data_IF_918779423626
#
_entry.id   IF_918779423626
#
_cell.length_a   1.000
_cell.length_b   1.000
_cell.length_c   1.000
_cell.angle_alpha   90.00
_cell.angle_beta   90.00
_cell.angle_gamma   90.00
#
_symmetry.space_group_name_H-M   'P 1'
#
loop_
_entity.id
_entity.type
_entity.pdbx_description
1 polymer ?
#
# COMPACT_ATOMS: atom_id res chain seq x y z
N UNK A 1 52.62 -14.30 -38.11
CA UNK A 1 51.49 -13.80 -38.28
C UNK A 1 50.42 -14.68 -37.87
N UNK A 2 49.36 -14.72 -37.30
CA UNK A 2 48.81 -14.75 -36.90
C UNK A 2 47.72 -16.37 -36.05
N UNK A 3 47.11 -16.57 -34.94
CA UNK A 3 45.91 -16.11 -35.11
C UNK A 3 45.62 -15.67 -33.34
N UNK A 4 45.21 -14.40 -33.11
CA UNK A 4 44.45 -13.95 -32.00
C UNK A 4 43.39 -14.21 -32.34
N UNK A 5 41.87 -14.64 -32.13
CA UNK A 5 40.34 -14.35 -32.54
C UNK A 5 39.85 -15.90 -32.36
N UNK A 6 38.83 -15.99 -31.89
CA UNK A 6 38.11 -16.94 -30.75
C UNK A 6 37.86 -17.11 -29.51
N UNK A 7 38.07 -16.17 -28.94
CA UNK A 7 37.13 -15.58 -27.38
C UNK A 7 36.17 -14.67 -27.17
N UNK A 8 35.47 -14.48 -28.38
CA UNK A 8 34.49 -13.29 -27.63
C UNK A 8 32.93 -13.75 -28.08
N UNK A 9 32.38 -15.01 -28.42
CA UNK A 9 31.13 -15.48 -28.79
C UNK A 9 30.27 -15.95 -27.64
N UNK A 10 31.11 -16.89 -26.93
CA UNK A 10 30.60 -17.59 -26.09
C UNK A 10 30.41 -17.24 -24.24
N UNK A 11 31.28 -15.68 -24.18
CA UNK A 11 30.81 -15.35 -23.09
C UNK A 11 28.96 -14.84 -23.23
N UNK A 12 28.73 -14.03 -24.33
CA UNK A 12 27.40 -13.35 -24.48
C UNK A 12 26.28 -14.66 -24.73
N UNK A 13 26.28 -15.52 -25.02
CA UNK A 13 25.91 -16.80 -24.68
C UNK A 13 25.53 -17.41 -23.27
N UNK A 14 26.01 -17.31 -22.29
CA UNK A 14 26.36 -17.45 -20.89
C UNK A 14 25.27 -16.21 -20.26
N UNK A 15 25.84 -14.93 -20.43
CA UNK A 15 24.92 -13.88 -20.06
C UNK A 15 23.19 -13.64 -20.28
N UNK A 16 22.84 -13.83 -21.50
CA UNK A 16 21.40 -13.99 -22.06
C UNK A 16 20.74 -15.58 -21.32
N UNK A 17 22.08 -16.50 -21.99
CA UNK A 17 20.88 -17.88 -20.93
C UNK A 17 20.98 -17.69 -19.40
N UNK A 18 21.83 -17.52 -18.74
CA UNK A 18 21.84 -17.18 -17.39
C UNK A 18 21.02 -16.03 -16.74
N UNK A 19 20.64 -15.10 -17.59
CA UNK A 19 19.51 -14.44 -16.84
C UNK A 19 18.09 -14.86 -17.48
N UNK A 20 17.85 -15.53 -18.53
CA UNK A 20 16.79 -16.08 -18.54
C UNK A 20 16.28 -17.26 -17.96
N UNK A 21 17.65 -18.29 -17.06
CA UNK A 21 17.15 -19.29 -16.11
C UNK A 21 16.98 -18.40 -15.28
N UNK A 22 17.32 -17.92 -14.45
CA UNK A 22 17.41 -17.15 -12.88
C UNK A 22 15.85 -16.15 -12.91
N UNK A 23 15.59 -16.05 -14.59
CA UNK A 23 14.47 -14.98 -14.37
C UNK A 23 13.42 -16.29 -14.18
N UNK A 24 13.07 -17.27 -15.25
CA UNK A 24 12.04 -18.49 -15.05
C UNK A 24 12.21 -19.33 -13.64
N UNK A 25 13.11 -19.74 -13.08
CA UNK A 25 13.60 -19.88 -11.96
C UNK A 25 12.66 -19.24 -10.38
N UNK A 26 13.09 -18.06 -10.42
CA UNK A 26 12.31 -17.06 -9.78
C UNK A 26 10.98 -16.63 -9.97
N UNK A 27 10.34 -17.08 -11.31
CA UNK A 27 9.09 -17.45 -11.87
C UNK A 27 7.94 -18.53 -11.19
N UNK A 28 9.21 -19.44 -11.10
CA UNK A 28 8.04 -20.79 -10.60
C UNK A 28 8.06 -20.79 -8.86
N UNK A 29 9.04 -19.48 -8.10
CA UNK A 29 8.43 -19.86 -6.89
C UNK A 29 7.86 -18.48 -6.31
N UNK A 30 7.63 -17.56 -6.95
CA UNK A 30 7.16 -16.01 -7.31
C UNK A 30 5.45 -16.17 -7.24
N UNK A 31 4.85 -16.46 -6.15
CA UNK A 31 3.22 -16.19 -6.27
C UNK A 31 2.61 -14.87 -6.25
N UNK A 32 2.95 -14.81 -7.58
CA UNK A 32 1.78 -13.20 -8.05
C UNK A 32 0.95 -12.96 -7.48
N UNK A 33 0.87 -11.37 -7.06
CA UNK A 33 0.53 -10.50 -6.25
C UNK A 33 -0.02 -9.35 -6.99
N UNK A 34 -1.24 -9.42 -6.77
CA UNK A 34 -1.87 -8.23 -7.39
C UNK A 34 -2.59 -6.73 -6.97
N UNK A 35 -2.42 -6.63 -5.79
CA UNK A 35 -2.98 -5.54 -4.75
C UNK A 35 -1.58 -4.96 -5.09
N UNK A 36 -1.65 -3.13 -5.10
CA UNK A 36 -0.91 -1.86 -4.97
C UNK A 36 -1.44 -1.35 -4.08
N UNK A 37 -1.46 -0.63 -3.00
CA UNK A 37 -1.35 0.61 -2.27
C UNK A 37 -0.48 2.10 -2.75
N UNK A 38 -0.98 3.09 -3.41
CA UNK A 38 0.04 4.08 -3.53
C UNK A 38 -0.44 5.22 -2.69
N UNK A 39 0.40 5.58 -2.01
CA UNK A 39 0.00 7.18 -1.20
C UNK A 39 1.31 8.27 -1.75
N UNK A 40 0.31 9.82 -2.53
CA UNK A 40 0.58 10.96 -3.26
C UNK A 40 -0.03 11.96 -1.97
N UNK A 41 1.26 12.95 -2.66
CA UNK A 41 0.58 14.02 -1.79
C UNK A 41 0.64 14.76 -3.17
N UNK A 42 0.62 14.45 -4.25
CA UNK A 42 0.11 14.97 -5.61
C UNK A 42 -0.32 14.15 -6.30
N UNK A 43 -1.89 14.99 -6.07
CA UNK A 43 -3.29 14.36 -7.09
C UNK A 43 -2.78 14.20 -8.34
N UNK A 44 -2.68 15.03 -8.97
CA UNK A 44 -2.28 14.99 -10.62
C UNK A 44 -1.56 14.26 -11.23
N UNK A 45 -0.54 14.21 -10.45
CA UNK A 45 0.54 13.28 -11.00
C UNK A 45 -0.09 11.68 -10.31
N UNK A 46 -0.20 10.99 -9.51
CA UNK A 46 -1.48 10.25 -9.15
C UNK A 46 -2.26 9.99 -10.06
N UNK A 47 -3.11 10.64 -10.50
CA UNK A 47 -4.38 10.37 -11.40
C UNK A 47 -4.13 10.51 -13.03
N UNK A 48 -3.19 11.05 -13.37
CA UNK A 48 -1.83 10.76 -14.76
C UNK A 48 -1.51 9.12 -14.40
N UNK A 49 -0.73 9.21 -13.65
CA UNK A 49 0.23 7.45 -13.35
C UNK A 49 -1.09 7.12 -13.45
N UNK A 50 -2.43 7.00 -12.81
CA UNK A 50 -3.50 5.77 -13.08
C UNK A 50 -3.64 5.77 -14.10
N UNK A 51 -4.07 6.84 -15.19
CA UNK A 51 -4.72 6.67 -16.11
C UNK A 51 -3.55 6.39 -17.48
N UNK A 52 -2.26 6.76 -17.34
CA UNK A 52 -1.11 6.05 -18.34
C UNK A 52 -1.29 4.69 -17.92
N UNK A 53 -1.62 3.68 -17.04
CA UNK A 53 -2.03 2.34 -16.50
C UNK A 53 -3.26 1.78 -16.66
N UNK A 54 -4.47 2.34 -17.24
CA UNK A 54 -5.57 2.68 -16.75
C UNK A 54 -6.04 0.82 -17.55
N UNK A 55 -5.38 0.45 -19.00
CA UNK A 55 -5.72 -0.60 -19.62
C UNK A 55 -5.11 -2.09 -18.75
N UNK A 56 -3.91 -1.56 -17.40
CA UNK A 56 -3.66 -2.85 -17.03
C UNK A 56 -4.10 -2.52 -15.68
N UNK A 57 -5.05 -1.97 -15.15
CA UNK A 57 -5.71 -1.61 -14.15
C UNK A 57 -6.99 -2.85 -13.95
N UNK A 58 -7.44 -3.43 -13.41
CA UNK A 58 -8.56 -4.23 -13.23
C UNK A 58 -9.83 -3.07 -12.02
N UNK A 59 -9.07 -2.63 -11.13
CA UNK A 59 -9.83 -1.96 -10.39
C UNK A 59 -9.23 -1.03 -9.85
N UNK A 60 -9.41 0.16 -9.47
CA UNK A 60 -8.75 1.01 -8.36
C UNK A 60 -9.74 1.68 -7.63
N UNK A 61 -9.53 2.47 -6.59
CA UNK A 61 -9.85 3.49 -6.23
C UNK A 61 -9.39 4.03 -5.38
N UNK A 62 -9.63 5.50 -5.35
CA UNK A 62 -8.46 6.83 -4.87
C UNK A 62 -9.73 7.46 -3.75
N UNK A 63 -8.84 7.55 -2.70
CA UNK A 63 -9.59 8.17 -1.48
C UNK A 63 -8.56 9.55 -1.34
N UNK A 64 -9.44 10.30 -0.30
CA UNK A 64 -8.35 11.80 -0.23
C UNK A 64 -8.74 11.34 1.43
N UNK A 65 -7.59 11.62 2.36
CA UNK A 65 -6.84 11.89 3.88
C UNK A 65 -6.62 13.03 3.75
N UNK A 66 -5.94 12.97 4.74
CA UNK A 66 -4.80 13.77 5.40
C UNK A 66 -3.60 13.30 5.96
N UNK A 67 -2.61 13.95 5.93
CA UNK A 67 -0.94 13.00 7.09
C UNK A 67 -0.42 13.76 7.50
N UNK A 68 -0.70 13.29 8.87
CA UNK A 68 0.61 13.81 10.06
C UNK A 68 2.08 13.24 10.31
N UNK A 69 3.09 14.13 9.34
CA UNK A 69 4.46 13.14 9.44
C UNK A 69 5.32 13.35 10.35
N UNK A 70 5.12 13.99 11.35
CA UNK A 70 5.92 13.97 12.82
C UNK A 70 5.93 13.06 13.31
N UNK A 71 3.91 12.57 13.43
CA UNK A 71 3.38 11.19 14.02
C UNK A 71 2.99 9.80 12.97
N UNK A 72 3.30 9.72 12.19
CA UNK A 72 3.58 9.02 10.77
C UNK A 72 1.85 8.33 10.83
N UNK A 73 1.05 9.33 10.84
CA UNK A 73 -1.00 9.36 11.08
C UNK A 73 -1.07 10.18 9.59
N UNK A 74 -1.83 8.55 9.11
CA UNK A 74 -2.70 8.78 7.87
C UNK A 74 -4.38 9.13 8.50
N UNK A 75 -5.26 10.38 8.05
CA UNK A 75 -6.04 10.25 8.66
C UNK A 75 -7.22 10.57 7.78
N UNK A 76 -8.13 9.50 7.80
CA UNK A 76 -9.03 9.33 6.66
C UNK A 76 -10.70 10.09 7.33
N UNK A 77 -11.72 9.92 6.51
CA UNK A 77 -13.11 10.32 6.96
C UNK A 77 -13.56 8.44 7.20
N UNK A 78 -14.36 8.32 7.34
CA UNK A 78 -15.23 7.27 7.43
C UNK A 78 -15.61 6.58 5.83
N UNK A 79 -16.24 6.90 5.39
CA UNK A 79 -16.64 6.70 4.04
C UNK A 79 -15.56 6.46 3.31
N UNK A 80 -14.49 7.33 3.27
CA UNK A 80 -13.08 7.02 2.51
C UNK A 80 -12.42 5.69 3.38
N UNK A 81 -12.48 5.70 4.38
CA UNK A 81 -12.09 4.26 5.18
C UNK A 81 -13.02 2.92 4.77
N UNK A 82 -14.44 3.51 4.96
CA UNK A 82 -15.25 2.10 4.01
C UNK A 82 -15.09 1.58 2.39
N UNK A 83 -14.92 2.38 2.16
CA UNK A 83 -14.47 2.36 0.33
C UNK A 83 -12.81 1.36 0.41
N UNK A 84 -11.99 1.78 0.75
CA UNK A 84 -10.85 0.52 1.25
C UNK A 84 -11.19 -0.60 1.63
N UNK A 85 -12.10 -1.04 2.87
CA UNK A 85 -12.67 -2.19 3.48
C UNK A 85 -13.75 -3.14 2.05
N UNK A 86 -14.51 -2.00 1.88
CA UNK A 86 -15.33 -2.70 0.96
C UNK A 86 -13.89 -3.25 -0.24
N UNK A 87 -12.87 -2.57 -0.71
CA UNK A 87 -12.40 -2.98 -1.72
C UNK A 87 -11.21 -4.37 -1.30
N UNK A 88 -11.38 -4.67 -0.35
CA UNK A 88 -10.39 -5.57 0.84
C UNK A 88 -8.84 -5.36 0.99
N UNK A 89 -8.92 -3.68 0.89
CA UNK A 89 -7.45 -3.62 0.90
C UNK A 89 -7.19 -2.91 2.83
N UNK A 90 -7.97 -2.92 3.39
CA UNK A 90 -7.79 -3.33 5.14
C UNK A 90 -8.21 -4.51 5.53
N UNK A 91 -6.91 -4.64 6.75
CA UNK A 91 -6.88 -6.01 7.10
C UNK A 91 -6.34 -5.97 9.17
N UNK A 92 -7.26 -6.66 9.33
CA UNK A 92 -6.83 -6.87 11.03
C UNK A 92 -6.16 -8.07 11.06
N UNK A 93 -4.77 -7.58 12.17
CA UNK A 93 -3.69 -8.49 11.93
C UNK A 93 -3.80 -8.96 13.34
N UNK A 94 -3.13 -10.49 13.74
CA UNK A 94 -3.36 -10.73 14.53
C UNK A 94 -1.75 -11.73 14.44
N UNK A 95 -1.27 -11.82 15.44
CA UNK A 95 -0.12 -12.48 15.78
C UNK A 95 0.00 -13.67 16.54
N UNK A 96 0.44 -15.31 16.04
CA UNK A 96 0.51 -16.65 16.72
C UNK A 96 2.11 -16.86 16.98
N UNK A 97 2.20 -16.49 17.53
CA UNK A 97 3.80 -17.09 17.64
C UNK A 97 4.51 -15.67 16.68
N UNK A 98 5.44 -16.30 16.15
CA UNK A 98 6.36 -14.63 15.37
C UNK A 98 5.65 -14.68 13.90
N UNK A 99 4.42 -15.55 13.86
CA UNK A 99 3.65 -15.46 12.26
C UNK A 99 2.38 -14.52 12.68
N UNK A 100 2.61 -13.29 11.75
CA UNK A 100 1.56 -12.46 11.62
C UNK A 100 0.48 -12.88 10.71
N UNK A 101 -0.73 -13.06 10.87
CA UNK A 101 -1.92 -13.50 9.84
C UNK A 101 -3.06 -12.22 9.89
N UNK A 102 -3.11 -12.09 8.77
CA UNK A 102 -4.00 -11.12 7.67
C UNK A 102 -5.76 -11.53 7.79
N UNK A 103 -6.73 -10.45 8.26
CA UNK A 103 -7.77 -11.06 7.93
C UNK A 103 -8.52 -9.67 7.01
N UNK A 104 -9.29 -9.64 5.90
CA UNK A 104 -9.61 -8.16 5.35
C UNK A 104 -10.84 -8.45 6.11
N UNK A 105 -10.77 -6.54 7.18
CA UNK A 105 -12.15 -6.44 7.55
C UNK A 105 -13.50 -6.18 6.77
N UNK A 106 -14.38 -6.52 7.12
CA UNK A 106 -15.63 -6.12 6.10
C UNK A 106 -16.13 -5.06 6.71
N UNK A 107 -16.10 -4.49 7.52
CA UNK A 107 -17.13 -3.01 8.17
C UNK A 107 -16.31 -2.62 9.07
N UNK A 108 -16.32 -1.53 9.25
CA UNK A 108 -15.71 -0.55 10.17
C UNK A 108 -16.51 -0.52 11.33
N UNK A 109 -15.90 -0.23 12.86
CA UNK A 109 -16.54 -1.34 14.26
C UNK A 109 -17.14 0.04 14.35
N UNK A 110 -16.34 1.12 14.59
CA UNK A 110 -17.37 2.70 15.25
C UNK A 110 -16.24 3.43 14.44
N UNK A 111 -16.45 5.13 14.79
CA UNK A 111 -15.53 6.20 14.95
C UNK A 111 -15.92 7.24 16.01
N UNK A 112 -14.52 7.88 16.00
CA UNK A 112 -13.48 7.48 16.01
C UNK A 112 -12.74 6.35 16.11
N UNK A 113 -11.77 6.02 14.84
CA UNK A 113 -11.29 4.42 14.86
C UNK A 113 -9.78 4.72 15.05
N UNK A 114 -9.03 4.28 15.62
CA UNK A 114 -7.40 4.46 15.58
C UNK A 114 -7.10 2.81 15.53
N UNK A 115 -6.49 2.62 14.09
CA UNK A 115 -5.67 1.38 13.47
C UNK A 115 -3.93 1.53 13.97
N UNK A 116 -3.85 0.68 14.50
CA UNK A 116 -2.01 0.58 15.06
C UNK A 116 -2.00 -0.83 15.73
N UNK A 117 -0.61 -0.49 15.60
CA UNK A 117 -0.03 -1.99 16.57
C UNK A 117 -0.10 -1.34 17.41
N UNK A 118 0.21 -0.18 18.40
CA UNK A 118 0.11 0.03 19.32
C UNK A 118 -1.41 0.74 20.09
N UNK A 119 -1.83 -0.33 20.57
CA UNK A 119 -3.07 -0.18 21.14
C UNK A 119 -3.55 0.29 22.54
N UNK A 120 -2.51 0.38 23.31
CA UNK A 120 -2.47 1.90 24.27
C UNK A 120 -2.75 3.18 23.71
N UNK A 121 -1.94 3.75 22.30
CA UNK A 121 -2.00 4.74 22.29
C UNK A 121 -3.66 4.93 21.87
N UNK A 122 -4.14 5.94 22.15
CA UNK A 122 -5.93 6.20 21.99
C UNK A 122 -6.06 7.95 21.55
N UNK A 123 -5.33 8.85 21.23
CA UNK A 123 -5.02 10.04 21.61
C UNK A 123 -4.04 10.63 20.08
N UNK A 124 -4.43 11.19 19.33
CA UNK A 124 -3.89 11.75 17.76
C UNK A 124 -3.90 13.09 17.99
N UNK A 125 -2.66 14.08 17.85
CA UNK A 125 -2.90 15.38 17.85
C UNK A 125 -2.61 15.64 16.29
N UNK A 126 -3.22 16.38 15.84
CA UNK A 126 -3.17 17.62 14.65
C UNK A 126 -1.98 18.09 14.47
N UNK A 127 -1.27 18.53 13.36
CA UNK A 127 -0.26 19.92 13.26
C UNK A 127 -0.63 20.76 14.06
N UNK A 128 -1.64 21.19 14.51
CA UNK A 128 -2.26 22.78 15.19
C UNK A 128 -2.46 22.00 17.02
N UNK A 129 -1.51 21.07 17.25
CA UNK A 129 -2.07 20.78 18.38
C UNK A 129 -3.42 20.02 19.20
N UNK A 130 -4.24 20.32 18.35
CA UNK A 130 -5.62 19.81 18.97
C UNK A 130 -5.83 18.16 19.01
N UNK A 131 -6.34 17.53 19.82
CA UNK A 131 -6.13 16.36 19.88
C UNK A 131 -7.48 15.84 20.08
N UNK A 132 -7.42 14.56 18.99
CA UNK A 132 -8.76 13.45 18.64
C UNK A 132 -8.55 12.44 19.85
N UNK A 133 -9.50 11.96 20.23
CA UNK A 133 -9.24 10.61 21.05
C UNK A 133 -10.22 9.65 20.17
N UNK A 134 -9.64 8.57 20.14
CA UNK A 134 -10.42 7.75 19.27
C UNK A 134 -11.55 6.04 20.03
N UNK A 135 -12.32 6.26 20.03
CA UNK A 135 -13.81 5.44 20.45
C UNK A 135 -13.13 3.66 20.79
N UNK A 136 -12.28 3.44 19.32
CA UNK A 136 -11.58 1.93 19.33
C UNK A 136 -10.21 2.26 19.01
N UNK A 137 -9.30 1.61 19.69
CA UNK A 137 -8.26 0.92 18.93
C UNK A 137 -8.03 -0.38 18.92
N UNK A 138 -7.51 -0.30 17.38
CA UNK A 138 -7.39 -2.02 16.60
C UNK A 138 -6.29 -1.98 16.37
N UNK A 139 -5.52 -3.26 16.35
CA UNK A 139 -4.49 -3.36 15.27
C UNK A 139 -4.80 -4.14 13.81
N UNK A 140 -4.89 -2.66 12.88
CA UNK A 140 -5.72 -2.90 11.83
C UNK A 140 -4.45 -2.05 10.74
N UNK A 141 -4.49 -2.58 9.26
CA UNK A 141 -3.36 -2.21 8.58
C UNK A 141 -4.21 -1.84 6.89
N UNK A 142 -3.47 -0.84 6.69
CA UNK A 142 -3.68 -1.06 5.05
C UNK A 142 -2.65 -2.02 3.86
N UNK A 143 -3.58 -2.60 3.34
CA UNK A 143 -2.59 -3.76 2.62
C UNK A 143 -1.46 -5.10 3.91
N UNK A 144 -0.83 -5.40 4.04
CA UNK A 144 0.01 -6.44 5.03
C UNK A 144 1.34 -6.39 5.68
N UNK A 145 1.47 -4.77 5.09
CA UNK A 145 2.36 -3.56 5.84
C UNK A 145 2.22 -2.62 5.98
N UNK A 146 2.36 -1.69 7.55
CA UNK A 146 1.96 -0.46 7.91
C UNK A 146 2.92 0.41 6.64
N UNK A 147 2.56 0.83 5.83
CA UNK A 147 3.50 2.16 5.72
C UNK A 147 3.46 3.86 6.05
N UNK A 148 2.31 3.00 7.31
CA UNK A 148 1.69 4.54 8.13
C UNK A 148 2.23 3.92 9.37
N UNK A 149 2.72 4.53 10.36
CA UNK A 149 2.27 3.66 11.85
C UNK A 149 1.08 3.51 12.20
N UNK A 150 0.20 4.83 11.94
CA UNK A 150 -1.36 4.53 12.40
C UNK A 150 -2.27 5.12 11.18
N UNK A 151 -3.18 5.10 11.04
CA UNK A 151 -4.55 5.47 10.23
C UNK A 151 -5.40 5.81 11.68
N UNK A 152 -5.98 7.09 11.33
CA UNK A 152 -7.18 7.59 12.27
C UNK A 152 -8.10 7.50 11.14
N UNK A 153 -9.27 7.25 12.10
CA UNK A 153 -10.33 6.98 11.21
C UNK A 153 -11.65 8.32 11.98
N UNK A 154 -11.85 8.67 11.14
CA UNK A 154 -12.63 10.24 11.96
C UNK A 154 -14.39 10.46 11.15
N UNK A 155 -14.91 10.38 11.64
CA UNK A 155 -16.11 11.07 11.26
C UNK A 155 -16.12 12.48 10.58
N UNK A 156 -17.18 12.53 9.40
CA UNK A 156 -17.29 13.55 8.79
C UNK A 156 -17.01 15.21 9.26
N UNK A 157 -17.20 15.38 10.60
CA UNK A 157 -17.54 16.37 11.17
C UNK A 157 -16.17 16.94 11.81
N UNK A 158 -15.38 15.71 12.37
CA UNK A 158 -14.67 15.75 13.41
C UNK A 158 -13.10 15.74 11.59
N UNK A 159 -12.92 15.00 10.90
CA UNK A 159 -12.07 15.17 9.41
C UNK A 159 -12.12 16.19 8.59
N UNK A 160 -13.14 17.02 9.41
CA UNK A 160 -13.36 18.56 8.74
C UNK A 160 -12.70 19.41 9.49
N UNK A 161 -12.42 19.16 10.59
CA UNK A 161 -11.62 19.99 11.68
C UNK A 161 -10.42 19.63 11.96
N UNK A 162 -10.21 18.33 11.67
CA UNK A 162 -8.65 18.22 11.95
C UNK A 162 -7.47 18.61 10.68
N UNK A 163 -6.33 19.29 11.15
CA UNK A 163 -5.65 19.88 10.34
C UNK A 163 -4.21 19.23 9.88
N UNK A 164 -4.36 19.19 8.48
CA UNK A 164 -2.98 18.25 8.22
C UNK A 164 -2.88 18.26 6.54
N UNK A 165 -1.83 18.25 5.98
CA UNK A 165 -1.74 18.18 4.21
C UNK A 165 -2.43 17.02 3.84
N UNK A 166 -3.05 17.59 2.65
CA UNK A 166 -4.07 15.93 2.19
C UNK A 166 -3.17 15.19 1.68
N UNK A 167 -3.39 13.98 1.58
CA UNK A 167 -2.48 12.81 1.30
C UNK A 167 -3.53 12.29 0.64
N UNK A 168 -3.20 11.39 -0.77
CA UNK A 168 -4.25 10.82 -1.59
C UNK A 168 -3.89 9.21 -1.26
N UNK A 169 -4.64 8.69 -1.43
CA UNK A 169 -4.39 6.58 -0.83
C UNK A 169 -5.21 6.21 -1.76
N UNK A 170 -4.64 5.27 -3.14
CA UNK A 170 -5.00 4.37 -4.07
C UNK A 170 -4.69 3.00 -4.02
N UNK A 171 -5.66 2.36 -3.72
CA UNK A 171 -6.00 0.94 -4.00
C UNK A 171 -5.82 0.38 -5.20
N UNK A 172 -5.09 -0.24 -6.04
CA UNK A 172 -5.36 -0.87 -7.29
C UNK A 172 -5.33 -2.08 -7.55
N UNK A 173 -6.24 -2.95 -7.66
CA UNK A 173 -5.87 -4.39 -8.40
C UNK A 173 -5.40 -4.17 -9.82
N UNK A 174 -4.65 -5.12 -9.54
CA UNK A 174 -3.60 -5.17 -10.96
C UNK A 174 -3.97 -6.49 -12.14
N UNK A 175 -3.96 -6.53 -13.46
CA UNK A 175 -3.96 -7.84 -13.92
C UNK A 175 -2.40 -8.27 -13.94
N UNK A 176 -1.52 -7.81 -13.90
CA UNK A 176 0.11 -8.19 -14.16
C UNK A 176 0.58 -8.24 -12.32
N UNK A 177 1.42 -9.09 -12.84
CA UNK A 177 2.01 -8.78 -10.82
C UNK A 177 2.74 -7.85 -10.71
N UNK A 178 2.37 -7.15 -9.40
CA UNK A 178 2.28 -6.20 -8.58
C UNK A 178 3.42 -5.29 -8.91
N UNK A 179 4.46 -6.66 -8.43
CA UNK A 179 5.91 -6.53 -8.08
C UNK A 179 6.92 -6.09 -9.09
N UNK A 180 5.87 -6.02 -10.37
CA UNK A 180 6.48 -5.64 -11.75
C UNK A 180 5.90 -4.38 -12.32
N UNK A 181 4.60 -3.94 -12.23
CA UNK A 181 3.79 -3.23 -12.47
C UNK A 181 4.41 -1.40 -11.41
N UNK A 182 4.78 -1.77 -10.03
CA UNK A 182 4.90 -1.35 -9.15
C UNK A 182 5.78 -0.08 -10.03
N UNK A 183 6.66 -0.29 -10.42
CA UNK A 183 7.72 0.42 -10.97
C UNK A 183 7.01 1.25 -12.33
N UNK A 184 5.75 1.24 -12.88
CA UNK A 184 5.24 2.30 -13.63
C UNK A 184 4.46 3.37 -13.05
N UNK A 185 4.50 2.90 -11.61
CA UNK A 185 3.33 4.14 -11.05
C UNK A 185 4.30 4.97 -10.23
N UNK A 186 3.40 6.29 -9.97
CA UNK A 186 4.61 7.36 -9.57
C UNK A 186 3.39 7.66 -8.53
N UNK A 187 3.92 7.58 -7.39
CA UNK A 187 3.66 8.09 -5.66
C UNK A 187 4.60 8.47 -4.87
N UNK A 188 4.67 9.24 -3.74
CA UNK A 188 5.32 9.14 -2.94
C UNK A 188 6.05 8.18 -1.87
N UNK A 189 4.71 6.75 -1.56
CA UNK A 189 5.01 5.75 -1.20
C UNK A 189 4.30 4.61 -1.61
N UNK A 190 4.61 3.16 -2.34
CA UNK A 190 4.01 2.58 -2.25
C UNK A 190 3.97 1.47 -1.61
N UNK A 191 3.03 0.36 -1.63
CA UNK A 191 3.31 -1.26 -1.22
C UNK A 191 2.58 -2.26 -2.10
N UNK A 192 2.43 -3.34 -2.06
CA UNK A 192 2.23 -4.32 -2.51
C UNK A 192 1.18 -4.96 -1.35
N UNK A 193 0.50 -5.57 -1.86
CA UNK A 193 -0.90 -6.42 -1.13
C UNK A 193 -1.27 -7.63 -1.92
N UNK A 194 -1.32 -8.70 -0.87
CA UNK A 194 -2.39 -9.91 -1.54
C UNK A 194 -3.96 -9.81 -1.08
N UNK A 195 -4.94 -9.79 -2.33
CA UNK A 195 -6.46 -9.96 -2.38
C UNK A 195 -6.43 -11.01 -1.29
N UNK A 196 -5.43 -12.75 -1.94
CA UNK A 196 -5.83 -13.45 -1.28
C UNK A 196 -5.18 -13.64 -0.25
N UNK A 197 -6.08 -14.22 1.01
CA UNK A 197 -5.36 -13.97 2.21
C UNK A 197 -5.44 -15.92 2.63
N UNK A 198 -4.08 -16.27 2.84
CA UNK A 198 -4.25 -17.84 2.98
C UNK A 198 -4.62 -18.28 4.77
#
# INVERSE_FOLDING_TARGET
>A
MTKKLWIIPALILFIAGGYFAVSKVISLFHQPVHGIILYSSDKKELDQSLKDNQSYIKNNITVEGKYVAETDTLVLDATSAEKLIQAKAVNAVSKKGDEFKFKHITSLSKTPALWTADTQVKNIEDEKGQSFTAATTEYVVLGESSMTKKTLVLDKEDFSKFQAPAKYVSMIEEKRDAAHALTEYKADKAQIFNFKQK
#
